data_IF_376836468369
#
_entry.id   IF_376836468369
#
_cell.length_a   1.000
_cell.length_b   1.000
_cell.length_c   1.000
_cell.angle_alpha   90.00
_cell.angle_beta   90.00
_cell.angle_gamma   90.00
#
_symmetry.space_group_name_H-M   'P 1'
#
loop_
_entity.id
_entity.type
_entity.pdbx_description
1 polymer ?
#
# COMPACT_ATOMS: atom_id res chain seq x y z
N UNK A 1 -34.02 11.15 34.33
CA UNK A 1 -34.02 10.35 33.19
C UNK A 1 -34.49 11.77 32.10
N UNK A 2 -33.69 11.47 30.52
CA UNK A 2 -33.63 10.47 29.80
C UNK A 2 -31.87 10.55 29.47
N UNK A 3 -30.92 9.74 29.87
CA UNK A 3 -30.58 8.70 28.38
C UNK A 3 -29.49 9.54 27.39
N UNK A 4 -28.70 9.01 27.35
CA UNK A 4 -27.78 7.83 26.40
C UNK A 4 -27.59 8.59 25.21
N UNK A 5 -25.98 8.31 24.18
CA UNK A 5 -25.60 7.15 23.93
C UNK A 5 -23.84 7.73 24.17
N UNK A 6 -23.16 6.87 24.89
CA UNK A 6 -21.37 6.90 24.49
C UNK A 6 -21.27 6.44 23.08
N UNK A 7 -21.36 6.49 22.10
CA UNK A 7 -20.94 6.25 20.90
C UNK A 7 -19.02 5.93 20.97
N UNK A 8 -18.68 4.55 21.60
CA UNK A 8 -16.96 4.22 21.19
C UNK A 8 -17.20 3.62 20.05
N UNK A 9 -16.85 4.82 18.86
CA UNK A 9 -16.36 3.92 17.61
C UNK A 9 -15.02 5.23 16.92
N UNK A 10 -14.37 5.33 18.16
CA UNK A 10 -12.90 5.37 17.14
C UNK A 10 -12.30 4.15 17.06
N UNK A 11 -12.56 3.87 15.97
CA UNK A 11 -11.42 3.08 14.81
C UNK A 11 -10.92 3.63 14.41
N UNK A 12 -9.41 3.71 15.28
CA UNK A 12 -8.15 4.80 14.63
C UNK A 12 -8.34 4.51 13.26
N UNK A 13 -8.53 5.13 12.09
CA UNK A 13 -8.06 5.95 11.18
C UNK A 13 -6.65 6.26 11.51
N UNK A 14 -5.48 5.04 11.84
CA UNK A 14 -3.82 5.88 11.85
C UNK A 14 -4.00 6.46 10.25
N UNK A 15 -4.12 7.77 10.02
CA UNK A 15 -3.72 8.71 9.16
C UNK A 15 -2.24 8.74 9.81
N UNK A 16 -1.66 7.80 9.58
CA UNK A 16 -0.49 8.43 10.27
C UNK A 16 0.38 9.13 9.09
N UNK A 17 0.72 10.20 9.61
CA UNK A 17 1.06 11.23 8.63
C UNK A 17 2.47 11.02 7.85
N UNK A 18 2.35 9.75 7.39
CA UNK A 18 3.53 9.24 7.12
C UNK A 18 4.31 9.55 5.64
N UNK A 19 5.22 10.46 5.28
CA UNK A 19 5.71 10.97 4.46
C UNK A 19 5.93 9.64 3.26
N UNK A 20 6.16 9.76 2.11
CA UNK A 20 6.84 8.98 1.18
C UNK A 20 8.32 8.63 1.43
N UNK A 21 9.26 7.20 1.92
CA UNK A 21 10.48 7.41 2.12
C UNK A 21 10.87 6.59 0.42
N UNK A 22 11.29 7.82 -0.15
CA UNK A 22 12.07 6.96 -1.43
C UNK A 22 13.30 6.28 -1.33
N UNK A 23 13.31 5.26 -2.09
CA UNK A 23 14.59 4.76 -1.92
C UNK A 23 16.08 5.39 -3.12
N UNK A 24 16.70 5.07 -2.92
CA UNK A 24 17.71 5.49 -3.65
C UNK A 24 17.79 4.39 -4.84
N UNK A 25 17.44 3.46 -4.70
CA UNK A 25 17.49 2.62 -5.95
C UNK A 25 15.90 1.71 -5.98
N UNK A 26 15.74 1.49 -7.02
CA UNK A 26 14.55 0.65 -6.63
C UNK A 26 14.90 -0.84 -6.63
N UNK A 27 13.66 -1.08 -6.38
CA UNK A 27 14.05 -2.79 -5.69
C UNK A 27 13.14 -3.83 -6.56
N UNK A 28 13.22 -5.13 -7.21
CA UNK A 28 12.24 -5.64 -8.37
C UNK A 28 11.47 -6.49 -7.04
N UNK A 29 9.90 -6.31 -7.44
CA UNK A 29 9.10 -7.37 -6.45
C UNK A 29 8.36 -8.10 -7.65
N UNK A 30 7.44 -9.22 -6.64
CA UNK A 30 6.64 -10.10 -8.01
C UNK A 30 5.71 -9.40 -7.04
N UNK A 31 3.89 -9.08 -7.75
CA UNK A 31 2.80 -8.73 -7.48
C UNK A 31 1.93 -10.62 -7.14
N UNK A 32 1.39 -10.43 -5.80
CA UNK A 32 1.05 -11.35 -5.38
C UNK A 32 -0.55 -11.75 -5.06
N UNK A 33 -1.03 -10.15 -4.52
CA UNK A 33 -2.50 -10.11 -4.88
C UNK A 33 -2.76 -8.63 -5.48
N UNK A 34 -3.78 -8.12 -6.01
CA UNK A 34 -3.80 -7.20 -6.78
C UNK A 34 -3.95 -5.58 -7.20
N UNK A 35 -3.26 -5.19 -7.39
CA UNK A 35 -2.76 -3.88 -6.51
C UNK A 35 -3.23 -2.92 -7.62
N UNK A 36 -4.22 -1.65 -7.38
CA UNK A 36 -5.08 -1.01 -8.53
C UNK A 36 -5.15 0.80 -7.86
N UNK A 37 -5.54 1.29 -8.13
CA UNK A 37 -5.90 2.62 -7.96
C UNK A 37 -7.37 2.61 -7.04
N UNK A 38 -7.90 1.54 -6.88
CA UNK A 38 -8.86 1.45 -6.10
C UNK A 38 -8.82 0.93 -4.63
N UNK A 39 -7.42 -0.57 -4.76
CA UNK A 39 -7.25 -1.44 -3.70
C UNK A 39 -6.26 -1.62 -3.34
N UNK A 40 -5.04 -1.57 -2.19
CA UNK A 40 -3.98 -1.83 -2.18
C UNK A 40 -3.82 -3.59 -2.33
N UNK A 41 -2.81 -3.57 -2.62
CA UNK A 41 -2.76 -5.13 -2.81
C UNK A 41 -1.22 -6.01 -1.61
N UNK A 42 -0.41 -6.98 -2.40
CA UNK A 42 0.53 -7.08 -1.88
C UNK A 42 2.02 -7.35 -2.81
N UNK A 43 2.77 -7.46 -2.87
CA UNK A 43 3.90 -7.68 -3.17
C UNK A 43 5.40 -8.91 -2.45
N UNK A 44 5.53 -9.71 -3.18
CA UNK A 44 6.79 -10.31 -2.60
C UNK A 44 8.29 -9.65 -3.35
N UNK A 45 9.07 -9.85 -2.07
CA UNK A 45 10.65 -9.66 -2.27
C UNK A 45 11.36 -9.92 -1.38
N UNK A 46 12.52 -10.20 -1.66
CA UNK A 46 13.27 -10.58 -0.74
C UNK A 46 12.78 -11.64 0.40
N UNK A 47 12.39 -12.70 -0.71
CA UNK A 47 11.23 -13.57 0.32
C UNK A 47 10.35 -13.67 1.17
N UNK A 48 9.36 -12.28 1.47
CA UNK A 48 8.74 -12.03 2.17
C UNK A 48 7.98 -11.12 1.79
N UNK A 49 6.22 -10.86 2.18
CA UNK A 49 5.19 -10.74 1.78
C UNK A 49 5.05 -9.43 2.22
N UNK A 50 4.84 -8.18 1.70
CA UNK A 50 4.84 -6.80 1.86
C UNK A 50 3.47 -6.12 1.54
N UNK A 51 2.46 -5.35 2.30
CA UNK A 51 1.71 -4.80 2.05
C UNK A 51 2.32 -3.88 1.13
N UNK A 52 1.22 -3.42 -0.39
CA UNK A 52 1.76 -2.55 -1.24
C UNK A 52 0.75 -1.63 -2.16
N UNK A 53 1.01 -0.72 -2.54
CA UNK A 53 -0.08 0.24 -3.47
C UNK A 53 1.03 1.46 -4.42
N UNK A 54 0.02 1.71 -5.49
CA UNK A 54 0.91 2.44 -6.57
C UNK A 54 1.30 3.87 -5.57
N UNK A 55 2.61 3.95 -6.52
CA UNK A 55 2.84 5.05 -5.57
C UNK A 55 2.45 6.57 -6.11
N UNK A 56 1.79 6.52 -7.56
CA UNK A 56 1.30 7.76 -8.35
C UNK A 56 -0.42 7.05 -8.50
N UNK A 57 -1.62 7.47 -7.52
CA UNK A 57 -2.79 6.99 -8.39
C UNK A 57 -3.46 7.55 -9.69
N UNK A 58 -2.70 8.16 -10.53
CA UNK A 58 -2.94 8.99 -11.80
C UNK A 58 -3.26 8.29 -13.09
N UNK A 59 -2.82 7.08 -12.52
CA UNK A 59 -2.53 5.76 -13.98
C UNK A 59 -3.57 5.05 -13.42
N UNK A 60 -4.97 4.61 -14.44
CA UNK A 60 -5.43 3.42 -14.23
C UNK A 60 -4.94 2.49 -14.56
N UNK A 61 -4.06 1.95 -13.54
CA UNK A 61 -3.09 0.61 -13.90
C UNK A 61 -3.15 -0.37 -12.88
N UNK A 62 -3.87 -1.20 -13.26
CA UNK A 62 -4.27 -2.63 -12.25
C UNK A 62 -2.86 -3.58 -12.43
N UNK A 63 -1.99 -4.06 -11.44
CA UNK A 63 -0.95 -4.83 -11.40
C UNK A 63 -1.43 -5.83 -11.01
N UNK A 64 -1.57 -7.21 -11.56
CA UNK A 64 -2.23 -8.36 -11.57
C UNK A 64 -0.84 -9.23 -10.15
N UNK A 65 -1.35 -10.14 -10.37
CA UNK A 65 -0.47 -11.63 -9.63
C UNK A 65 0.63 -12.21 -10.44
N UNK A 66 1.50 -12.47 -10.41
CA UNK A 66 3.13 -12.77 -11.03
C UNK A 66 3.38 -11.45 -11.85
N UNK A 67 3.29 -10.32 -12.08
CA UNK A 67 3.42 -9.60 -12.51
C UNK A 67 5.18 -8.77 -11.58
N UNK A 68 5.60 -8.66 -12.53
CA UNK A 68 6.75 -7.83 -11.80
C UNK A 68 7.01 -6.62 -12.15
N UNK A 69 7.45 -5.84 -10.72
CA UNK A 69 7.07 -4.27 -10.32
C UNK A 69 8.48 -3.73 -9.95
N UNK A 70 8.20 -2.29 -10.06
CA UNK A 70 9.25 -1.65 -9.54
C UNK A 70 8.72 -0.58 -8.03
N UNK A 71 9.46 -1.45 -6.85
CA UNK A 71 9.27 -1.06 -5.91
C UNK A 71 10.53 -0.08 -5.27
N UNK A 72 9.55 1.18 -5.56
CA UNK A 72 10.33 2.98 -5.50
C UNK A 72 10.75 3.42 -3.92
N UNK A 73 9.67 2.75 -2.73
CA UNK A 73 9.97 3.30 -1.27
C UNK A 73 8.77 2.91 -0.40
N UNK A 74 8.60 3.38 0.40
CA UNK A 74 7.24 2.93 1.25
C UNK A 74 7.24 4.23 2.09
N UNK A 75 5.74 4.20 2.50
CA UNK A 75 4.87 4.90 3.41
C UNK A 75 4.69 3.78 4.89
N UNK A 76 5.34 4.00 5.79
CA UNK A 76 5.30 3.35 6.81
C UNK A 76 5.58 1.67 6.65
N UNK A 77 5.00 0.31 6.84
CA UNK A 77 4.98 -0.23 6.34
C UNK A 77 4.83 -0.77 4.98
N UNK A 78 4.14 0.03 4.23
CA UNK A 78 3.50 -0.45 3.16
C UNK A 78 4.34 0.34 2.19
N UNK A 79 4.84 -0.91 0.91
CA UNK A 79 5.61 -0.69 -0.35
C UNK A 79 4.73 0.79 -1.11
N UNK A 80 5.43 1.01 -1.52
CA UNK A 80 4.90 1.91 -3.04
C UNK A 80 5.56 1.26 -4.33
N UNK A 81 4.70 1.22 -5.28
CA UNK A 81 5.55 0.35 -6.57
C UNK A 81 4.84 1.13 -7.97
N UNK A 82 5.43 0.58 -8.97
CA UNK A 82 5.46 1.10 -10.11
C UNK A 82 5.35 -0.15 -11.33
N UNK A 83 4.80 0.08 -12.04
CA UNK A 83 4.97 -0.70 -13.01
C UNK A 83 6.40 -0.32 -13.68
N UNK A 84 7.27 -2.17 -13.86
CA UNK A 84 8.15 -2.17 -14.90
C UNK A 84 8.67 -1.95 -16.12
#
# INVERSE_FOLDING_TARGET
MPQAIEFLGESGMFFSNDKPELFSEAIEGVVEETISSLQPGRVRCFGSYWPAQLYKVECQVTLIPEQTVCIVGRVGITLLVMPR
#
